data_IF_714064785444
#
_entry.id   IF_714064785444
#
_cell.length_a   1.000
_cell.length_b   1.000
_cell.length_c   1.000
_cell.angle_alpha   90.00
_cell.angle_beta   90.00
_cell.angle_gamma   90.00
#
_symmetry.space_group_name_H-M   'P 1'
#
loop_
_entity.id
_entity.type
_entity.pdbx_description
1 polymer ?
#
# COMPACT_ATOMS: atom_id res chain seq x y z
N UNK A 1 -46.74 17.96 -64.08
CA UNK A 1 -45.99 17.50 -63.04
C UNK A 1 -45.39 18.84 -62.69
N UNK A 2 -45.92 19.09 -61.31
CA UNK A 2 -45.28 19.87 -59.87
C UNK A 2 -44.18 20.65 -59.47
N UNK A 3 -43.92 21.71 -59.11
CA UNK A 3 -43.11 22.75 -58.62
C UNK A 3 -41.74 22.80 -57.77
N UNK A 4 -41.40 24.07 -57.94
CA UNK A 4 -40.31 24.20 -56.86
C UNK A 4 -40.91 25.12 -55.15
N UNK A 5 -40.12 25.28 -54.16
CA UNK A 5 -38.77 24.67 -53.58
C UNK A 5 -38.95 24.62 -52.52
N UNK A 6 -37.85 24.51 -51.29
CA UNK A 6 -37.69 24.79 -49.92
C UNK A 6 -36.62 24.21 -49.01
N UNK A 7 -34.86 25.05 -48.85
CA UNK A 7 -34.45 26.15 -48.07
C UNK A 7 -34.14 25.06 -46.65
N UNK A 8 -32.82 25.58 -46.37
CA UNK A 8 -32.14 25.70 -45.24
C UNK A 8 -31.23 24.42 -45.40
N UNK A 9 -29.94 24.40 -45.19
CA UNK A 9 -29.00 25.73 -44.46
C UNK A 9 -27.36 24.97 -44.70
N UNK A 10 -26.38 26.17 -44.93
CA UNK A 10 -25.02 25.73 -44.82
C UNK A 10 -24.81 26.60 -43.46
N UNK A 11 -23.65 26.38 -42.82
CA UNK A 11 -22.17 26.83 -42.93
C UNK A 11 -21.64 25.57 -42.60
N UNK A 12 -20.15 25.73 -43.07
CA UNK A 12 -18.88 25.18 -42.92
C UNK A 12 -18.29 25.80 -41.71
N UNK A 13 -17.29 25.73 -40.79
CA UNK A 13 -16.09 24.81 -41.33
C UNK A 13 -15.24 23.83 -40.43
N UNK A 14 -13.98 22.98 -41.29
CA UNK A 14 -12.91 22.84 -40.10
C UNK A 14 -12.46 24.08 -39.15
N UNK A 15 -12.28 23.07 -37.98
CA UNK A 15 -11.63 23.35 -37.10
C UNK A 15 -10.81 22.41 -35.52
N UNK A 16 -9.65 22.11 -35.10
CA UNK A 16 -9.24 20.73 -34.42
C UNK A 16 -9.23 21.52 -33.11
N UNK A 17 -8.45 20.90 -32.14
CA UNK A 17 -7.37 20.30 -32.23
C UNK A 17 -6.63 18.35 -31.82
N UNK A 18 -5.82 18.41 -32.10
CA UNK A 18 -4.69 17.51 -31.08
C UNK A 18 -5.39 17.33 -29.02
N UNK A 19 -5.36 16.40 -28.93
CA UNK A 19 -5.94 15.75 -28.19
C UNK A 19 -4.47 15.05 -27.09
N UNK A 20 -3.42 15.60 -26.93
CA UNK A 20 -2.36 14.47 -26.35
C UNK A 20 -2.49 14.36 -25.28
N UNK A 21 -3.72 14.47 -24.72
CA UNK A 21 -4.27 14.66 -22.90
C UNK A 21 -4.82 13.75 -22.34
N UNK A 22 -3.99 12.06 -22.68
CA UNK A 22 -4.89 11.12 -22.16
C UNK A 22 -4.12 9.82 -22.13
N UNK A 23 -2.75 9.77 -21.76
CA UNK A 23 -1.57 8.71 -21.59
C UNK A 23 -1.66 8.67 -20.33
N UNK A 24 -3.26 8.32 -20.01
CA UNK A 24 -3.52 7.09 -18.48
C UNK A 24 -2.61 6.24 -18.23
N UNK A 25 -2.62 5.61 -17.17
CA UNK A 25 -1.50 5.40 -16.58
C UNK A 25 -0.97 3.68 -16.72
N UNK A 26 -0.05 3.55 -17.75
CA UNK A 26 0.31 2.31 -18.10
C UNK A 26 1.78 2.32 -16.83
N UNK A 27 2.41 3.51 -16.43
CA UNK A 27 3.76 3.20 -16.24
C UNK A 27 3.70 2.43 -14.51
N UNK A 28 2.19 3.34 -14.13
CA UNK A 28 2.40 2.89 -12.40
C UNK A 28 2.35 1.13 -12.32
N UNK A 29 1.00 0.78 -13.87
CA UNK A 29 1.28 -1.02 -13.37
C UNK A 29 1.98 -1.47 -13.48
N UNK A 30 2.82 -1.17 -14.83
CA UNK A 30 4.27 -1.76 -15.04
C UNK A 30 5.37 -1.61 -13.98
N UNK A 31 5.47 -0.64 -13.46
CA UNK A 31 6.12 -0.31 -12.42
C UNK A 31 5.84 -1.21 -11.12
N UNK A 32 4.35 -1.25 -10.84
CA UNK A 32 4.38 -2.37 -9.84
C UNK A 32 4.23 -4.10 -10.04
N UNK A 33 4.03 -4.49 -10.97
CA UNK A 33 4.47 -5.45 -12.12
C UNK A 33 5.79 -6.01 -11.86
N UNK A 34 6.33 -5.18 -11.89
CA UNK A 34 8.42 -5.41 -12.29
C UNK A 34 8.28 -4.84 -10.68
N UNK A 35 7.83 -4.54 -9.94
CA UNK A 35 8.60 -3.94 -7.82
C UNK A 35 8.02 -5.36 -7.41
N UNK A 36 7.23 -5.85 -7.68
CA UNK A 36 6.63 -7.46 -7.11
C UNK A 36 7.27 -8.63 -7.85
N UNK A 37 8.17 -8.79 -8.87
CA UNK A 37 8.29 -9.57 -9.69
C UNK A 37 10.40 -9.35 -9.25
N UNK A 38 10.69 -8.18 -9.07
CA UNK A 38 11.63 -8.02 -8.25
C UNK A 38 11.84 -8.27 -6.83
N UNK A 39 10.73 -8.31 -6.42
CA UNK A 39 10.70 -8.50 -4.88
C UNK A 39 10.45 -9.81 -4.80
N UNK A 40 9.97 -10.93 -5.28
CA UNK A 40 9.96 -12.04 -5.41
C UNK A 40 11.82 -13.09 -5.99
N UNK A 41 12.64 -11.98 -6.64
CA UNK A 41 14.36 -12.80 -6.35
C UNK A 41 14.63 -11.82 -5.81
N UNK A 42 14.47 -10.73 -5.24
CA UNK A 42 15.83 -9.93 -4.45
C UNK A 42 14.94 -10.00 -3.12
N UNK A 43 14.04 -10.33 -2.83
CA UNK A 43 13.44 -10.60 -1.20
C UNK A 43 12.78 -9.26 -0.70
N UNK A 44 13.52 -7.74 -1.45
CA UNK A 44 12.46 -6.49 -0.79
C UNK A 44 11.66 -5.82 -1.90
N UNK A 45 10.08 -6.18 -1.16
CA UNK A 45 9.07 -5.35 -1.59
C UNK A 45 9.06 -4.10 -1.65
N UNK A 46 9.52 -3.48 -2.80
CA UNK A 46 9.20 -1.99 -2.71
C UNK A 46 7.38 -1.18 -3.81
N UNK A 47 6.63 -0.36 -2.92
CA UNK A 47 5.45 -0.71 -3.58
C UNK A 47 5.12 0.96 -3.12
N UNK A 48 6.05 1.85 -2.12
CA UNK A 48 5.52 2.74 -1.72
C UNK A 48 5.54 4.21 -2.74
N UNK A 49 4.31 4.98 -2.65
CA UNK A 49 3.99 6.24 -3.16
C UNK A 49 2.92 5.76 -4.37
N UNK A 50 2.44 4.85 -4.39
CA UNK A 50 1.72 4.16 -5.84
C UNK A 50 -0.04 4.58 -5.34
N UNK A 51 -0.48 5.30 -4.42
CA UNK A 51 -1.52 5.27 -4.24
C UNK A 51 -2.71 4.08 -4.15
N UNK A 52 -1.52 3.01 -3.72
CA UNK A 52 -2.69 1.63 -3.79
C UNK A 52 -3.62 1.79 -2.37
N UNK A 53 -5.06 1.06 -2.86
CA UNK A 53 -6.23 1.01 -1.64
C UNK A 53 -5.77 -0.45 -1.34
N UNK A 54 -5.64 -1.34 -2.43
CA UNK A 54 -5.52 -2.29 -2.15
C UNK A 54 -4.28 -3.64 -2.40
N UNK A 55 -3.20 -4.87 -2.55
CA UNK A 55 -2.28 -5.37 -2.36
C UNK A 55 -2.15 -6.09 -3.76
N UNK A 56 -2.09 -5.44 -4.88
CA UNK A 56 -1.77 -6.45 -6.27
C UNK A 56 -1.53 -8.35 -6.06
N UNK A 57 -0.74 -8.25 -4.93
CA UNK A 57 0.42 -9.67 -4.86
C UNK A 57 -0.15 -10.55 -5.45
N UNK A 58 -1.81 -11.48 -5.47
CA UNK A 58 -2.30 -12.25 -5.54
C UNK A 58 -1.55 -13.84 -6.33
N UNK A 59 -0.93 -12.98 -7.79
CA UNK A 59 -0.23 -13.80 -8.46
C UNK A 59 1.21 -13.85 -8.39
N UNK A 60 1.89 -13.31 -7.26
CA UNK A 60 3.42 -13.40 -7.18
C UNK A 60 3.87 -14.21 -5.99
N UNK A 61 4.64 -15.10 -6.11
CA UNK A 61 5.32 -15.83 -5.28
C UNK A 61 6.85 -14.80 -4.43
N UNK A 62 5.97 -14.34 -2.82
CA UNK A 62 6.71 -13.38 -2.20
C UNK A 62 7.18 -14.07 -1.10
N UNK A 63 7.06 -15.01 -0.77
CA UNK A 63 7.56 -15.88 0.47
C UNK A 63 8.68 -15.29 0.99
N UNK A 64 9.91 -15.27 0.49
CA UNK A 64 11.22 -15.38 0.77
C UNK A 64 11.48 -13.85 0.46
N UNK A 65 10.28 -12.54 0.85
CA UNK A 65 10.23 -11.16 1.35
C UNK A 65 10.77 -11.05 2.54
N UNK A 66 12.15 -10.73 2.88
CA UNK A 66 12.45 -9.79 4.13
C UNK A 66 12.44 -8.90 4.45
N UNK A 67 12.02 -7.74 2.98
CA UNK A 67 11.71 -6.46 3.37
C UNK A 67 10.92 -5.68 2.84
N UNK A 68 9.19 -5.09 3.20
CA UNK A 68 8.25 -4.42 2.47
C UNK A 68 8.12 -2.89 2.60
N UNK A 69 8.58 -2.64 1.80
CA UNK A 69 8.32 -0.81 1.76
C UNK A 69 6.78 -0.70 0.73
N UNK A 70 5.51 -0.66 1.51
CA UNK A 70 4.31 -0.28 1.66
C UNK A 70 3.65 1.69 2.03
N UNK A 71 5.06 1.95 1.60
CA UNK A 71 4.59 3.59 2.41
C UNK A 71 3.79 4.38 1.41
N UNK A 72 3.25 5.38 1.93
CA UNK A 72 2.79 6.24 0.97
C UNK A 72 1.76 6.05 0.28
N UNK A 73 0.60 5.22 0.77
CA UNK A 73 -0.22 4.39 0.10
C UNK A 73 -1.74 4.82 0.33
N UNK A 74 -3.06 4.14 0.33
CA UNK A 74 -4.01 4.28 1.01
C UNK A 74 -4.93 2.95 1.24
N UNK A 75 -3.71 1.82 1.94
CA UNK A 75 -4.66 0.84 2.81
C UNK A 75 -5.31 0.96 3.89
N UNK A 76 -6.61 1.16 3.81
CA UNK A 76 -6.84 0.85 4.65
C UNK A 76 -6.69 -0.11 6.15
N UNK A 77 -6.37 -1.54 5.42
CA UNK A 77 -5.88 -2.25 6.09
C UNK A 77 -4.67 -3.19 5.56
N UNK A 78 -3.85 -3.74 6.41
CA UNK A 78 -2.87 -4.26 5.51
C UNK A 78 -3.36 -5.91 4.69
N UNK A 79 -2.84 -6.01 3.83
CA UNK A 79 -3.60 -7.27 3.02
C UNK A 79 -3.13 -8.99 3.85
N UNK A 80 -3.44 -9.39 2.78
CA UNK A 80 -3.45 -11.00 3.99
C UNK A 80 -1.83 -11.65 3.68
N UNK A 81 -1.90 -11.04 2.53
CA UNK A 81 -0.16 -11.72 1.69
C UNK A 81 0.58 -11.07 2.35
N UNK A 82 0.89 -9.44 3.11
CA UNK A 82 1.80 -9.24 3.60
C UNK A 82 2.02 -10.17 5.23
N UNK A 83 1.01 -10.75 5.39
CA UNK A 83 1.71 -12.30 7.00
C UNK A 83 1.83 -13.61 6.44
N UNK A 84 2.26 -13.30 5.08
CA UNK A 84 2.51 -14.58 4.51
C UNK A 84 4.59 -14.55 4.05
N UNK A 85 4.60 -13.35 4.27
CA UNK A 85 6.14 -13.31 4.36
C UNK A 85 6.71 -13.57 5.84
N UNK A 86 7.05 -14.90 5.73
CA UNK A 86 7.74 -15.58 6.76
C UNK A 86 9.00 -14.75 7.50
N UNK A 87 9.91 -14.77 6.66
CA UNK A 87 11.33 -14.52 6.96
C UNK A 87 11.48 -12.62 6.75
N UNK A 88 10.08 -12.15 6.74
CA UNK A 88 9.88 -10.57 6.66
C UNK A 88 10.55 -9.94 8.21
N UNK A 89 11.65 -9.17 8.19
CA UNK A 89 12.27 -8.64 8.67
C UNK A 89 11.91 -6.92 9.20
N UNK A 90 11.79 -6.41 7.83
CA UNK A 90 11.19 -5.04 7.75
C UNK A 90 10.23 -4.77 7.17
N UNK A 91 9.58 -3.92 8.18
CA UNK A 91 7.69 -3.36 7.59
C UNK A 91 7.66 -2.55 7.78
N UNK A 92 7.57 -1.44 6.58
CA UNK A 92 7.12 -0.45 6.68
C UNK A 92 5.97 0.42 5.79
N UNK A 93 4.80 1.01 6.96
CA UNK A 93 3.53 1.33 6.28
C UNK A 93 3.55 2.73 6.69
N UNK A 94 4.27 3.60 6.79
CA UNK A 94 4.54 5.37 6.80
C UNK A 94 3.34 5.44 6.09
N UNK A 95 2.51 6.42 6.45
CA UNK A 95 1.93 7.60 5.81
C UNK A 95 0.41 6.51 5.13
N UNK A 96 -0.10 5.87 5.54
CA UNK A 96 -1.06 5.07 4.80
C UNK A 96 -2.53 5.82 5.34
N UNK A 97 -4.00 4.63 5.64
CA UNK A 97 -5.03 5.19 5.76
C UNK A 97 -4.97 3.64 7.17
N UNK A 98 -4.06 3.03 7.46
CA UNK A 98 -4.60 2.02 8.24
C UNK A 98 -5.19 2.41 9.54
N UNK A 99 -6.29 1.73 10.10
CA UNK A 99 -7.24 1.81 10.83
C UNK A 99 -6.96 0.42 12.20
N UNK A 100 -6.59 -0.39 11.34
CA UNK A 100 -6.39 -2.01 12.97
C UNK A 100 -5.32 -2.58 11.90
N UNK A 101 -4.71 -3.22 12.69
CA UNK A 101 -3.79 -4.70 12.74
C UNK A 101 -4.87 -5.86 12.88
N UNK A 102 -4.54 -6.91 12.21
CA UNK A 102 -5.29 -7.81 12.34
C UNK A 102 -4.59 -8.89 13.20
N UNK A 103 -5.08 -10.14 13.99
CA UNK A 103 -4.33 -10.93 14.62
C UNK A 103 -3.32 -11.57 13.54
N UNK A 104 -3.57 -11.52 12.17
CA UNK A 104 -2.39 -12.79 11.23
C UNK A 104 -1.39 -11.73 11.04
N UNK A 105 -1.06 -10.96 11.95
CA UNK A 105 0.49 -10.00 11.99
C UNK A 105 1.48 -10.98 12.82
N UNK A 106 1.04 -12.03 13.72
CA UNK A 106 1.65 -12.62 14.66
C UNK A 106 2.28 -13.95 13.67
N UNK A 107 2.10 -14.20 12.29
CA UNK A 107 2.78 -14.86 11.82
C UNK A 107 4.27 -14.44 10.80
N UNK A 108 4.19 -12.81 11.50
CA UNK A 108 5.77 -12.45 11.23
C UNK A 108 6.33 -12.30 12.29
N UNK A 109 7.09 -13.85 12.48
CA UNK A 109 7.87 -14.17 13.72
C UNK A 109 9.43 -13.52 13.47
N UNK A 110 9.60 -13.42 12.49
CA UNK A 110 11.28 -12.64 12.13
C UNK A 110 11.08 -11.37 12.23
N UNK A 111 9.41 -10.32 12.21
CA UNK A 111 9.61 -9.16 12.14
C UNK A 111 10.68 -7.92 13.16
N UNK A 112 11.73 -7.27 12.88
CA UNK A 112 12.44 -6.92 13.86
C UNK A 112 11.69 -5.41 13.72
N UNK A 113 11.22 -4.57 12.20
CA UNK A 113 11.38 -3.44 11.90
C UNK A 113 10.00 -3.07 11.94
N UNK A 114 9.07 -2.17 12.72
CA UNK A 114 7.87 -1.77 12.35
C UNK A 114 7.53 -0.50 12.21
N UNK A 115 7.38 -0.04 11.07
CA UNK A 115 6.81 1.26 10.95
C UNK A 115 5.19 1.83 10.14
N UNK A 116 4.81 2.08 11.12
CA UNK A 116 3.16 2.61 10.89
C UNK A 116 2.76 4.08 11.25
N UNK A 117 3.81 5.17 11.25
CA UNK A 117 3.82 6.22 11.66
C UNK A 117 2.94 6.82 10.33
N UNK A 118 1.87 7.77 10.69
CA UNK A 118 1.15 8.93 10.21
C UNK A 118 0.04 7.71 9.22
N UNK A 119 -0.65 6.91 10.61
CA UNK A 119 -1.51 6.16 9.93
C UNK A 119 -3.34 6.67 10.93
N UNK A 120 -4.12 5.69 10.67
CA UNK A 120 -5.22 6.29 11.72
C UNK A 120 -5.25 5.36 12.19
N UNK A 121 -4.67 4.23 13.20
CA UNK A 121 -4.62 3.47 14.39
C UNK A 121 -5.24 4.21 15.83
N UNK A 122 -6.30 3.46 15.83
CA UNK A 122 -6.90 3.77 17.22
C UNK A 122 -6.18 2.86 18.38
N UNK A 123 -6.38 1.95 17.99
CA UNK A 123 -5.73 0.62 19.35
C UNK A 123 -4.84 -0.12 18.70
N UNK A 124 -3.49 -0.14 18.95
CA UNK A 124 -2.94 -1.57 19.09
C UNK A 124 -3.09 -3.11 19.65
N UNK A 125 -3.15 -4.00 18.90
CA UNK A 125 -4.03 -5.38 19.21
C UNK A 125 -2.36 -5.83 19.81
N UNK A 126 -2.89 -6.79 21.23
CA UNK A 126 -1.66 -7.42 21.72
C UNK A 126 -0.65 -8.05 21.21
N UNK A 127 -1.20 -8.80 20.04
CA UNK A 127 -0.79 -9.98 19.00
C UNK A 127 0.43 -8.87 18.36
N UNK A 128 0.41 -7.89 17.99
CA UNK A 128 1.71 -7.38 17.15
C UNK A 128 2.87 -6.94 18.53
N UNK A 129 3.03 -7.26 20.02
CA UNK A 129 3.29 -7.18 20.80
C UNK A 129 4.35 -8.39 21.41
N UNK A 130 3.51 -9.87 20.83
CA UNK A 130 4.40 -11.43 20.69
C UNK A 130 5.19 -11.13 19.80
N UNK A 131 5.87 -10.33 18.63
CA UNK A 131 6.49 -10.69 17.90
C UNK A 131 8.15 -10.02 18.44
N UNK A 132 9.03 -10.83 18.12
CA UNK A 132 10.96 -10.07 18.21
C UNK A 132 10.53 -8.54 17.61
N UNK A 133 10.12 -7.46 18.16
CA UNK A 133 10.28 -6.29 17.60
C UNK A 133 10.94 -5.24 18.28
N UNK A 134 12.36 -5.20 17.71
CA UNK A 134 13.30 -3.87 18.14
C UNK A 134 13.12 -2.79 17.65
N UNK A 135 12.22 -2.31 16.99
CA UNK A 135 11.95 -1.41 16.13
C UNK A 135 10.65 -0.74 16.32
N UNK A 136 9.57 -0.34 16.77
CA UNK A 136 8.10 0.08 16.54
C UNK A 136 7.74 1.58 16.74
N UNK A 137 7.86 1.67 15.25
CA UNK A 137 7.25 3.45 14.98
C UNK A 137 6.26 3.91 14.82
N UNK A 138 4.85 4.38 15.76
CA UNK A 138 3.54 4.08 15.46
C UNK A 138 3.26 5.36 15.68
N UNK A 139 4.40 6.46 15.93
CA UNK A 139 3.84 8.18 15.84
C UNK A 139 3.10 8.83 14.68
N UNK A 140 2.63 9.67 15.27
CA UNK A 140 1.30 10.36 14.14
C UNK A 140 -0.21 9.33 14.29
N UNK A 141 -0.37 8.18 15.02
CA UNK A 141 -1.74 8.00 14.50
C UNK A 141 -2.89 8.53 15.36
N UNK A 142 -3.84 7.65 15.77
CA UNK A 142 -4.72 7.73 16.75
C UNK A 142 -5.26 7.39 17.52
N UNK A 143 -4.01 6.66 18.18
CA UNK A 143 -3.90 6.02 19.58
C UNK A 143 -4.44 6.64 20.41
N UNK A 144 -5.30 6.05 21.41
CA UNK A 144 -5.83 6.40 22.20
C UNK A 144 -4.78 5.90 23.33
N UNK A 145 -4.56 4.89 23.87
CA UNK A 145 -3.79 4.33 24.37
C UNK A 145 -2.54 2.76 24.06
N UNK A 146 -2.00 3.33 24.13
CA UNK A 146 -0.62 2.21 24.19
C UNK A 146 -0.94 0.47 24.92
N UNK A 147 -1.42 -0.16 24.33
CA UNK A 147 -1.58 -1.55 25.52
C UNK A 147 -0.31 -2.14 26.45
N UNK A 148 -0.52 -1.80 27.95
CA UNK A 148 0.27 -3.00 28.65
C UNK A 148 1.43 -3.90 28.47
N UNK A 149 0.66 -4.68 27.28
CA UNK A 149 1.38 -5.83 26.52
C UNK A 149 2.30 -5.16 25.83
N UNK A 150 2.69 -3.77 25.51
CA UNK A 150 4.22 -3.32 24.85
C UNK A 150 5.32 -3.93 26.18
N UNK A 151 5.23 -4.16 27.47
CA UNK A 151 6.15 -4.06 28.07
C UNK A 151 6.28 -5.68 27.75
N UNK A 152 5.84 -6.48 27.11
CA UNK A 152 6.39 -7.90 26.84
C UNK A 152 7.21 -7.86 25.68
N UNK A 153 7.42 -7.04 24.73
CA UNK A 153 8.44 -6.92 23.79
C UNK A 153 9.85 -6.59 24.46
N UNK A 154 10.21 -8.02 24.69
CA UNK A 154 11.80 -7.87 25.74
C UNK A 154 13.20 -7.01 24.77
N UNK A 155 12.91 -7.20 23.63
CA UNK A 155 13.61 -7.37 22.30
C UNK A 155 13.50 -5.74 21.83
N UNK A 156 12.97 -4.71 21.96
CA UNK A 156 12.03 -3.41 22.09
C UNK A 156 13.28 -2.55 22.07
N UNK A 157 14.13 -1.83 21.51
CA UNK A 157 14.90 -1.09 21.33
C UNK A 157 14.34 0.33 21.23
N UNK A 158 13.66 0.70 20.33
CA UNK A 158 12.85 1.85 20.03
C UNK A 158 11.60 1.95 20.00
N UNK A 159 10.96 2.75 20.80
CA UNK A 159 9.56 2.95 20.52
C UNK A 159 9.24 4.34 20.60
N UNK A 160 8.28 5.23 19.29
CA UNK A 160 8.20 6.26 18.96
C UNK A 160 6.80 6.35 18.24
#
# INVERSE_FOLDING_TARGET
>A
PIPVPTLFGQPFPNGPPWNPGSLQPQHTVRSLDRALEEAGNSGILSLGGRKLRDFPGSGYDLTDTTQADLSRNRFTEIPSDVWLFAPLETLNLYHNCIKSIPEAIKNLQMLTYLNISRNLLSTLPKYLFDLPLKVLVVSNNKLVSIPEEIGKLKDLMELD
#
